data_IF_182670035252
#
_entry.id   IF_182670035252
#
_cell.length_a   1.000
_cell.length_b   1.000
_cell.length_c   1.000
_cell.angle_alpha   90.00
_cell.angle_beta   90.00
_cell.angle_gamma   90.00
#
_symmetry.space_group_name_H-M   'P 1'
#
loop_
_entity.id
_entity.type
_entity.pdbx_description
1 polymer ?
#
# COMPACT_ATOMS: atom_id res chain seq x y z
N UNK A 1 29.57 -2.41 -10.68
CA UNK A 1 28.74 -1.59 -9.74
C UNK A 1 27.12 -2.18 -10.05
N UNK A 2 26.06 -3.40 -9.26
CA UNK A 2 25.75 -3.52 -9.19
C UNK A 2 24.72 -2.91 -8.46
N UNK A 3 23.59 -2.33 -8.74
CA UNK A 3 22.50 -1.54 -7.81
C UNK A 3 21.48 -2.23 -7.08
N UNK A 4 21.99 -2.88 -5.52
CA UNK A 4 21.02 -3.94 -4.88
C UNK A 4 20.24 -3.11 -4.60
N UNK A 5 19.32 -3.15 -5.68
CA UNK A 5 17.56 -3.17 -5.24
C UNK A 5 17.45 -3.83 -3.67
N UNK A 6 17.07 -3.10 -3.16
CA UNK A 6 16.17 -3.60 -1.97
C UNK A 6 15.81 -4.67 -1.54
N UNK A 7 15.30 -5.77 -1.19
CA UNK A 7 14.54 -6.48 -0.89
C UNK A 7 13.23 -5.79 -0.58
N UNK A 8 12.82 -4.90 -0.54
CA UNK A 8 11.38 -4.20 -0.06
C UNK A 8 11.11 -3.45 -1.70
N UNK A 9 11.66 -3.45 -2.30
CA UNK A 9 11.40 -2.61 -3.72
C UNK A 9 11.07 -3.94 -4.47
N UNK A 10 11.78 -4.64 -3.96
CA UNK A 10 11.39 -6.43 -4.98
C UNK A 10 10.18 -6.88 -4.24
N UNK A 11 9.26 -7.03 -3.48
CA UNK A 11 8.10 -7.22 -2.70
C UNK A 11 7.42 -6.38 -3.64
N UNK A 12 7.25 -5.02 -3.98
CA UNK A 12 6.66 -4.06 -4.32
C UNK A 12 6.15 -4.67 -5.77
N UNK A 13 7.35 -4.41 -6.42
CA UNK A 13 7.60 -4.89 -7.82
C UNK A 13 6.64 -6.02 -8.03
N UNK A 14 7.15 -6.93 -6.92
CA UNK A 14 6.43 -8.24 -7.36
C UNK A 14 4.68 -8.11 -7.29
N UNK A 15 4.11 -7.60 -6.53
CA UNK A 15 2.73 -7.11 -6.52
C UNK A 15 2.32 -6.30 -7.58
N UNK A 16 3.02 -5.15 -8.15
CA UNK A 16 2.54 -4.31 -9.01
C UNK A 16 2.87 -5.46 -10.65
N UNK A 17 3.67 -6.42 -10.61
CA UNK A 17 3.64 -7.63 -11.69
C UNK A 17 2.46 -8.55 -11.73
N UNK A 18 2.46 -9.08 -10.68
CA UNK A 18 1.07 -9.87 -10.59
C UNK A 18 0.04 -9.06 -10.91
N UNK A 19 -0.37 -7.84 -10.35
CA UNK A 19 -1.34 -6.74 -10.76
C UNK A 19 -1.73 -7.11 -12.17
N UNK A 20 -0.28 -6.77 -13.00
CA UNK A 20 0.00 -6.70 -14.70
C UNK A 20 -0.87 -8.38 -14.46
N UNK A 21 -0.09 -9.41 -14.59
CA UNK A 21 -0.79 -10.52 -15.29
C UNK A 21 -2.24 -10.96 -15.02
N UNK A 22 -2.21 -10.72 -13.61
CA UNK A 22 -3.84 -10.91 -13.02
C UNK A 22 -4.44 -10.31 -14.63
N UNK A 23 -4.52 -8.92 -14.50
CA UNK A 23 -5.08 -7.93 -15.70
C UNK A 23 -5.07 -8.58 -17.22
N UNK A 24 -3.47 -9.05 -17.44
CA UNK A 24 -3.59 -9.44 -18.67
C UNK A 24 -4.78 -10.90 -19.16
N UNK A 25 -4.18 -11.57 -18.06
CA UNK A 25 -5.12 -12.81 -17.72
C UNK A 25 -6.68 -12.83 -18.29
N UNK A 26 -6.98 -11.74 -17.21
CA UNK A 26 -8.72 -11.86 -17.18
C UNK A 26 -8.79 -11.52 -18.58
N UNK A 27 -8.13 -10.22 -19.58
CA UNK A 27 -8.75 -9.97 -20.62
C UNK A 27 -8.53 -11.10 -22.05
N UNK A 28 -7.66 -12.14 -21.63
CA UNK A 28 -7.54 -13.31 -22.51
C UNK A 28 -8.52 -14.05 -22.14
N UNK A 29 -8.89 -14.53 -21.02
CA UNK A 29 -10.04 -15.19 -20.80
C UNK A 29 -11.52 -14.95 -21.33
N UNK A 30 -11.71 -13.03 -21.15
CA UNK A 30 -12.93 -12.21 -21.69
C UNK A 30 -12.94 -12.56 -22.82
N UNK A 31 -11.22 -12.59 -23.87
CA UNK A 31 -11.77 -12.43 -25.25
C UNK A 31 -12.41 -13.83 -25.66
N UNK A 32 -11.30 -15.12 -25.24
CA UNK A 32 -12.33 -16.67 -25.47
C UNK A 32 -13.43 -16.79 -25.79
N UNK A 33 -13.85 -16.21 -24.54
CA UNK A 33 -15.85 -15.72 -24.35
C UNK A 33 -16.41 -15.24 -25.58
N UNK A 34 -15.89 -14.19 -26.34
CA UNK A 34 -16.28 -13.46 -27.25
C UNK A 34 -15.85 -13.23 -28.67
N UNK A 35 -14.80 -14.54 -28.87
CA UNK A 35 -14.60 -14.71 -30.49
C UNK A 35 -14.14 -15.95 -30.85
N UNK A 36 -14.76 -16.07 -31.95
CA UNK A 36 -14.76 -17.09 -32.74
C UNK A 36 -12.98 -17.50 -33.59
N UNK A 37 -12.50 -18.49 -33.32
CA UNK A 37 -11.17 -19.21 -33.44
C UNK A 37 -10.01 -19.15 -32.82
N UNK A 38 -10.50 -18.27 -31.27
CA UNK A 38 -9.69 -18.20 -30.33
C UNK A 38 -9.17 -19.70 -29.65
N UNK A 39 -8.38 -20.14 -29.50
CA UNK A 39 -7.46 -21.12 -28.40
C UNK A 39 -8.52 -21.90 -27.54
N UNK A 40 -8.93 -22.76 -27.49
CA UNK A 40 -10.00 -23.28 -26.56
C UNK A 40 -9.23 -23.31 -25.17
N UNK A 41 -8.25 -23.63 -24.73
CA UNK A 41 -7.77 -23.45 -23.87
C UNK A 41 -7.71 -21.99 -22.96
N UNK A 42 -7.57 -21.33 -23.59
CA UNK A 42 -8.08 -19.74 -23.10
C UNK A 42 -9.70 -19.24 -22.20
N UNK A 43 -10.44 -20.61 -22.38
CA UNK A 43 -11.74 -20.77 -21.74
C UNK A 43 -11.59 -21.59 -20.62
N UNK A 44 -10.07 -22.39 -20.72
CA UNK A 44 -9.93 -23.59 -19.79
C UNK A 44 -10.23 -23.28 -18.28
N UNK A 45 -11.03 -24.23 -17.60
CA UNK A 45 -10.97 -23.71 -16.36
C UNK A 45 -9.82 -23.93 -14.91
N UNK A 46 -8.72 -24.70 -15.49
CA UNK A 46 -8.26 -24.28 -14.57
C UNK A 46 -7.26 -22.98 -14.85
N UNK A 47 -7.51 -22.07 -16.14
CA UNK A 47 -6.82 -20.71 -16.65
C UNK A 47 -7.72 -19.80 -15.49
N UNK A 48 -8.91 -19.60 -15.69
CA UNK A 48 -9.83 -19.56 -15.08
C UNK A 48 -9.94 -19.22 -12.95
N UNK A 49 -9.98 -20.23 -12.52
CA UNK A 49 -9.13 -20.43 -11.04
C UNK A 49 -7.79 -20.04 -11.17
N UNK A 50 -6.62 -20.09 -11.75
CA UNK A 50 -5.70 -19.22 -11.74
C UNK A 50 -5.88 -18.10 -11.67
N UNK A 51 -6.53 -17.60 -12.32
CA UNK A 51 -7.17 -16.23 -12.74
C UNK A 51 -7.49 -15.85 -11.67
N UNK A 52 -8.50 -16.41 -10.54
CA UNK A 52 -9.15 -16.02 -9.20
C UNK A 52 -8.21 -16.43 -7.87
N UNK A 53 -7.24 -16.58 -7.95
CA UNK A 53 -5.97 -16.81 -6.92
C UNK A 53 -5.08 -16.07 -7.74
N UNK A 54 -4.54 -15.37 -8.58
CA UNK A 54 -3.77 -14.63 -8.57
C UNK A 54 -4.60 -13.49 -8.08
N UNK A 55 -6.21 -13.46 -8.01
CA UNK A 55 -6.53 -12.29 -7.70
C UNK A 55 -6.64 -11.89 -6.56
N UNK A 56 -7.24 -13.40 -5.37
CA UNK A 56 -7.34 -13.58 -3.76
C UNK A 56 -6.02 -13.07 -3.61
N UNK A 57 -4.26 -13.33 -4.07
CA UNK A 57 -3.19 -13.45 -3.61
C UNK A 57 -2.76 -11.58 -3.87
N UNK A 58 -3.34 -11.26 -5.40
CA UNK A 58 -3.45 -9.75 -5.19
C UNK A 58 -4.12 -9.08 -3.94
N UNK A 59 -5.39 -9.33 -3.69
CA UNK A 59 -5.81 -8.46 -2.82
C UNK A 59 -5.32 -8.52 -1.21
N UNK A 60 -5.38 -10.08 -1.24
CA UNK A 60 -4.36 -10.52 0.55
C UNK A 60 -2.96 -9.64 0.70
N UNK A 61 -2.45 -9.48 -0.42
CA UNK A 61 -1.36 -8.44 -0.56
C UNK A 61 -1.18 -6.94 -0.47
N UNK A 62 -2.60 -6.43 -0.63
CA UNK A 62 -2.49 -5.17 -1.09
C UNK A 62 -1.93 -4.12 0.16
N UNK A 63 -2.24 -4.85 1.39
CA UNK A 63 -2.09 -3.86 2.52
C UNK A 63 -0.64 -4.30 3.39
N UNK A 64 0.32 -5.38 2.94
CA UNK A 64 1.39 -5.81 2.72
C UNK A 64 2.49 -4.37 3.54
N UNK A 65 2.47 -3.26 2.87
CA UNK A 65 2.73 -2.13 3.22
C UNK A 65 2.54 -1.80 4.46
N UNK A 66 1.58 -1.82 4.47
CA UNK A 66 1.02 -0.79 6.03
C UNK A 66 1.38 -2.24 7.38
N UNK A 67 1.09 -3.07 6.95
CA UNK A 67 1.45 -4.51 7.59
C UNK A 67 3.00 -4.38 7.81
N UNK A 68 3.92 -4.18 7.41
CA UNK A 68 5.10 -4.11 7.56
C UNK A 68 5.66 -2.79 8.24
N UNK A 69 4.52 -1.84 7.99
CA UNK A 69 4.88 -0.22 9.06
C UNK A 69 4.31 -0.36 10.90
N UNK A 70 3.43 -1.43 10.55
CA UNK A 70 2.81 -2.17 11.88
C UNK A 70 4.09 -2.91 12.31
N UNK A 71 4.79 -3.96 11.96
CA UNK A 71 5.33 -5.00 12.32
C UNK A 71 6.42 -3.86 12.78
N UNK A 72 7.27 -2.98 12.17
CA UNK A 72 8.37 -2.19 12.34
C UNK A 72 7.81 -0.94 13.34
N UNK A 73 7.06 -0.76 13.49
CA UNK A 73 6.62 0.52 14.71
C UNK A 73 6.49 -0.51 16.02
N UNK A 74 5.82 -1.65 15.95
CA UNK A 74 5.74 -2.21 17.57
C UNK A 74 6.08 -2.15 17.92
N UNK A 75 7.69 -2.83 17.62
CA UNK A 75 8.77 -3.21 18.82
C UNK A 75 9.40 -1.77 19.15
N UNK A 76 9.47 -0.87 18.45
CA UNK A 76 10.10 0.22 18.64
C UNK A 76 8.91 0.73 19.75
N UNK A 77 7.67 1.23 19.77
CA UNK A 77 7.02 1.55 20.71
C UNK A 77 6.93 0.78 22.28
N UNK A 78 7.02 -0.42 21.88
CA UNK A 78 6.95 -1.56 23.14
C UNK A 78 8.25 -1.11 24.36
N UNK A 79 9.66 -0.30 23.49
CA UNK A 79 10.53 -0.14 24.09
C UNK A 79 10.07 1.46 24.28
N UNK A 80 9.54 1.88 24.18
CA UNK A 80 9.24 3.62 24.14
C UNK A 80 10.22 4.40 23.66
N UNK A 81 10.99 3.75 22.52
CA UNK A 81 12.04 4.55 21.56
C UNK A 81 11.31 5.44 20.64
N UNK A 82 12.21 5.75 19.57
CA UNK A 82 12.03 7.00 18.65
C UNK A 82 12.92 5.91 17.45
N UNK A 83 12.06 5.43 16.55
CA UNK A 83 12.89 5.28 15.13
C UNK A 83 13.24 5.72 14.38
N UNK A 84 13.20 5.88 12.72
CA UNK A 84 13.98 6.46 12.13
C UNK A 84 12.26 7.18 11.08
N UNK A 85 12.24 8.20 11.81
CA UNK A 85 11.23 9.23 11.53
C UNK A 85 10.97 9.37 10.40
N UNK A 86 12.26 9.64 9.28
CA UNK A 86 12.18 10.02 7.95
C UNK A 86 11.76 8.95 7.09
N UNK A 87 12.13 7.61 7.73
CA UNK A 87 11.60 6.45 7.06
C UNK A 87 10.07 6.15 7.34
N UNK A 88 9.72 6.35 8.33
CA UNK A 88 8.34 6.44 8.53
C UNK A 88 6.91 7.28 7.96
N UNK A 89 7.93 8.35 8.05
CA UNK A 89 7.36 9.60 6.89
C UNK A 89 7.07 9.07 5.75
N UNK A 90 7.87 8.58 5.08
CA UNK A 90 8.10 8.06 3.63
C UNK A 90 7.38 6.86 3.74
N UNK A 91 7.50 5.94 4.68
CA UNK A 91 6.40 4.76 4.22
C UNK A 91 4.92 5.17 4.45
N UNK A 92 4.54 5.80 5.15
CA UNK A 92 3.09 6.28 5.39
C UNK A 92 2.75 7.10 4.25
N UNK A 93 3.00 8.13 3.80
CA UNK A 93 3.07 8.88 2.93
C UNK A 93 3.28 7.76 1.44
N UNK A 94 4.08 7.06 1.15
CA UNK A 94 3.62 5.86 0.08
C UNK A 94 2.50 5.04 0.11
N UNK A 95 2.04 4.79 1.30
CA UNK A 95 0.99 3.96 1.59
C UNK A 95 -0.56 4.63 1.64
N UNK A 96 -0.08 5.74 1.89
CA UNK A 96 -1.56 6.86 0.94
C UNK A 96 -1.91 7.13 -0.35
N UNK A 97 -0.44 7.24 -0.93
CA UNK A 97 -0.68 7.52 -2.53
C UNK A 97 -1.03 6.21 -2.96
N UNK A 98 -0.34 4.89 -2.61
CA UNK A 98 -0.96 3.91 -3.19
C UNK A 98 -2.18 3.52 -3.24
N UNK A 99 -2.29 3.53 -1.92
CA UNK A 99 -3.41 3.05 -1.91
C UNK A 99 -4.75 4.36 -2.31
N UNK A 100 -4.81 5.26 -2.26
CA UNK A 100 -5.70 6.43 -3.30
C UNK A 100 -5.95 5.96 -4.83
N UNK A 101 -4.04 6.13 -5.58
CA UNK A 101 -4.16 5.64 -6.75
C UNK A 101 -4.61 4.43 -7.50
N UNK A 102 -4.75 3.54 -6.37
CA UNK A 102 -5.11 2.20 -6.78
C UNK A 102 -6.65 1.99 -6.81
N UNK A 103 -7.39 2.70 -5.82
CA UNK A 103 -8.81 2.74 -5.86
C UNK A 103 -9.55 3.67 -6.14
N UNK A 104 -8.98 4.94 -6.71
CA UNK A 104 -9.27 5.53 -7.97
C UNK A 104 -9.33 5.38 -9.34
N UNK A 105 -8.68 3.53 -9.49
CA UNK A 105 -8.52 3.19 -10.79
C UNK A 105 -9.63 1.73 -10.55
N UNK A 106 -10.34 2.12 -9.44
CA UNK A 106 -11.41 0.84 -8.99
C UNK A 106 -10.71 -0.65 -9.28
N UNK A 107 -9.33 -0.90 -9.23
CA UNK A 107 -8.67 -1.72 -9.11
C UNK A 107 -8.62 -2.70 -7.88
N UNK A 108 -8.93 -2.26 -6.40
CA UNK A 108 -9.21 -2.38 -5.29
C UNK A 108 -10.31 -2.83 -5.20
N UNK A 109 -9.81 -3.60 -3.97
CA UNK A 109 -10.90 -3.81 -3.11
C UNK A 109 -10.48 -3.49 -1.53
N UNK A 110 -11.37 -2.60 -0.88
CA UNK A 110 -11.71 -1.45 0.37
C UNK A 110 -10.40 -1.95 1.06
N UNK A 111 -10.15 -1.31 1.95
CA UNK A 111 -9.59 -1.49 3.06
C UNK A 111 -10.13 -1.99 3.87
N UNK A 112 -9.59 -3.13 4.89
CA UNK A 112 -10.95 -3.91 5.65
C UNK A 112 -10.58 -2.47 7.10
N UNK A 113 -11.89 -3.18 7.73
CA UNK A 113 -12.06 -2.09 8.90
C UNK A 113 -10.99 -2.55 10.41
N UNK A 114 -10.43 -3.43 10.30
CA UNK A 114 -8.76 -3.76 10.94
C UNK A 114 -7.35 -3.44 10.49
N UNK A 115 -7.23 -3.12 8.85
CA UNK A 115 -6.46 -2.67 8.35
C UNK A 115 -5.88 -1.01 8.56
N UNK A 116 -7.77 -0.99 8.36
CA UNK A 116 -7.96 1.04 9.02
C UNK A 116 -7.50 1.24 10.48
N UNK A 117 -8.13 0.25 11.09
CA UNK A 117 -7.25 0.24 12.98
C UNK A 117 -5.29 0.68 12.80
N UNK A 118 -5.18 -0.68 11.80
CA UNK A 118 -3.66 -0.59 11.70
C UNK A 118 -3.13 0.59 11.19
N UNK A 119 -3.68 1.66 10.36
CA UNK A 119 -3.24 2.78 9.81
C UNK A 119 -3.73 3.80 10.77
N UNK A 120 -4.36 3.86 12.02
CA UNK A 120 -4.68 4.95 12.57
C UNK A 120 -3.39 4.45 13.95
N UNK A 121 -3.69 3.16 14.38
CA UNK A 121 -2.42 2.77 15.42
C UNK A 121 -0.75 3.47 14.94
N UNK A 122 -0.77 3.06 13.04
CA UNK A 122 0.88 3.48 12.61
C UNK A 122 1.02 5.13 12.65
N UNK A 123 -0.29 5.58 12.45
CA UNK A 123 -0.20 7.05 12.79
C UNK A 123 -0.11 7.64 13.85
N UNK A 124 -0.67 6.87 15.14
CA UNK A 124 -0.66 7.44 16.47
C UNK A 124 0.79 7.38 16.47
N UNK A 125 1.39 6.36 16.80
CA UNK A 125 3.08 6.73 16.57
C UNK A 125 3.81 7.77 16.09
N UNK A 126 3.63 7.44 14.49
CA UNK A 126 4.03 8.80 13.88
C UNK A 126 3.66 10.17 14.21
N UNK A 127 2.78 10.48 15.10
CA UNK A 127 2.10 11.81 15.75
C UNK A 127 2.99 11.88 16.96
N UNK A 128 3.13 11.08 17.43
CA UNK A 128 4.12 10.75 18.88
C UNK A 128 5.82 11.27 18.47
N UNK A 129 6.15 10.46 17.76
CA UNK A 129 7.69 10.80 17.45
C UNK A 129 7.69 12.11 16.56
N UNK A 130 6.77 12.66 15.86
CA UNK A 130 6.81 13.79 15.69
C UNK A 130 6.54 15.59 16.10
N UNK A 131 5.85 15.13 17.47
CA UNK A 131 5.95 15.52 19.16
C UNK A 131 7.10 15.51 19.34
N UNK A 132 7.54 14.40 19.80
CA UNK A 132 8.84 14.48 20.44
C UNK A 132 10.23 15.06 19.67
N UNK A 133 10.61 14.89 18.62
CA UNK A 133 11.35 15.54 17.79
C UNK A 133 11.42 17.00 17.68
N UNK A 134 12.46 17.14 18.59
CA UNK A 134 12.47 18.66 18.70
C UNK A 134 13.79 19.63 17.43
N UNK A 135 14.82 18.91 16.77
CA UNK A 135 14.97 19.61 15.98
C UNK A 135 14.91 18.71 14.20
N UNK A 136 14.82 19.02 13.16
CA UNK A 136 14.37 18.54 11.88
C UNK A 136 15.30 18.76 11.10
N UNK A 137 15.65 17.87 10.22
CA UNK A 137 16.75 17.88 9.64
C UNK A 137 15.88 18.92 8.05
N UNK A 138 16.63 19.22 7.09
CA UNK A 138 15.81 19.25 6.16
C UNK A 138 15.62 18.64 5.05
N UNK A 139 15.91 17.55 5.16
CA UNK A 139 15.01 16.19 4.82
C UNK A 139 13.82 15.84 5.19
N UNK A 140 13.97 16.11 6.57
CA UNK A 140 12.77 15.62 6.99
C UNK A 140 11.78 16.47 7.64
N UNK A 141 12.02 17.97 7.40
CA UNK A 141 10.95 18.74 6.90
C UNK A 141 10.52 19.04 5.25
N UNK A 142 11.30 18.24 4.65
CA UNK A 142 10.71 18.33 3.37
C UNK A 142 9.74 17.51 3.56
N UNK A 143 10.15 16.02 3.51
CA UNK A 143 9.11 14.93 3.92
C UNK A 143 7.98 15.00 4.67
N UNK A 144 7.96 15.81 5.67
CA UNK A 144 7.10 16.10 6.60
C UNK A 144 5.83 16.67 6.16
N UNK A 145 6.77 18.05 4.98
CA UNK A 145 5.67 18.74 4.15
C UNK A 145 4.70 17.78 3.28
N UNK A 146 5.83 17.46 2.74
CA UNK A 146 4.72 16.42 1.35
C UNK A 146 3.92 15.63 2.23
N UNK A 147 4.23 14.49 3.32
CA UNK A 147 3.39 13.59 4.26
C UNK A 147 2.29 14.70 4.46
N UNK A 148 2.02 15.72 4.72
CA UNK A 148 1.41 16.27 5.70
C UNK A 148 -0.04 16.69 4.35
N UNK A 149 0.50 17.55 3.09
CA UNK A 149 0.19 17.74 1.72
C UNK A 149 -0.90 15.86 1.20
N UNK A 150 -0.51 15.05 1.13
CA UNK A 150 -0.90 13.56 0.84
C UNK A 150 -2.16 13.42 1.76
N UNK A 151 -1.48 13.23 3.46
CA UNK A 151 -2.50 13.38 3.89
C UNK A 151 -4.02 14.23 4.38
N UNK A 152 -3.64 15.38 3.51
CA UNK A 152 -5.02 16.70 3.47
C UNK A 152 -5.69 16.01 2.44
N UNK A 153 -4.99 15.18 1.32
CA UNK A 153 -6.07 14.93 -0.03
C UNK A 153 -6.05 13.96 0.70
N UNK A 154 -5.90 13.30 1.31
CA UNK A 154 -6.48 11.67 1.64
C UNK A 154 -7.30 11.57 2.51
N UNK A 155 -7.56 12.72 3.74
CA UNK A 155 -8.62 12.92 4.18
C UNK A 155 -9.67 13.24 3.59
N UNK A 156 -9.27 13.93 2.54
CA UNK A 156 -10.50 14.86 1.61
C UNK A 156 -11.52 13.46 0.78
N UNK A 157 -10.35 12.37 0.72
CA UNK A 157 -10.45 11.54 -0.07
C UNK A 157 -11.56 10.55 0.24
N UNK A 158 -11.28 9.81 1.38
CA UNK A 158 -11.86 9.04 2.64
C UNK A 158 -11.92 9.33 3.77
N UNK A 159 -13.28 10.38 3.74
CA UNK A 159 -13.51 11.06 5.15
C UNK A 159 -13.95 10.28 6.53
N UNK A 160 -13.45 10.52 7.38
CA UNK A 160 -13.13 9.75 8.40
C UNK A 160 -12.22 8.62 8.77
N UNK A 161 -11.49 8.35 7.62
CA UNK A 161 -10.50 7.49 7.68
C UNK A 161 -9.07 7.76 8.35
N UNK A 162 -8.60 9.05 8.60
CA UNK A 162 -7.71 10.01 8.95
C UNK A 162 -8.15 10.34 10.50
N UNK A 163 -7.16 9.72 11.48
CA UNK A 163 -7.28 10.17 12.98
C UNK A 163 -7.21 11.63 12.82
N UNK A 164 -7.61 12.41 14.01
CA UNK A 164 -7.58 14.14 13.55
C UNK A 164 -6.83 15.02 14.65
N UNK A 165 -6.15 13.63 15.34
CA UNK A 165 -4.17 14.40 16.08
C UNK A 165 -3.41 14.39 14.97
N UNK A 166 -3.40 13.77 13.42
CA UNK A 166 -2.29 13.50 12.87
C UNK A 166 -2.52 14.91 11.98
N UNK A 167 -3.24 16.20 12.27
CA UNK A 167 -3.61 17.78 12.29
C UNK A 167 -3.06 18.29 12.73
N UNK A 168 -2.26 17.82 13.81
CA UNK A 168 -1.91 18.79 14.99
C UNK A 168 -0.52 19.35 14.78
#
# INVERSE_FOLDING_TARGET
MGVYLSEKQVDGLELERMIKIKNQLGNLIRMSGTKSGIPAALSDVVLQCTWADLGHYVDDHRDDKLLKMQEYVKPIQLQNKQGSLSKLLRDFEDDMTSYRKDEKKSKRVPRSEKNWDIFAEVGEVLADWIGSTTTLSATESLSMRSMFCELRIFDATFPSRVPRYLFQ
#
